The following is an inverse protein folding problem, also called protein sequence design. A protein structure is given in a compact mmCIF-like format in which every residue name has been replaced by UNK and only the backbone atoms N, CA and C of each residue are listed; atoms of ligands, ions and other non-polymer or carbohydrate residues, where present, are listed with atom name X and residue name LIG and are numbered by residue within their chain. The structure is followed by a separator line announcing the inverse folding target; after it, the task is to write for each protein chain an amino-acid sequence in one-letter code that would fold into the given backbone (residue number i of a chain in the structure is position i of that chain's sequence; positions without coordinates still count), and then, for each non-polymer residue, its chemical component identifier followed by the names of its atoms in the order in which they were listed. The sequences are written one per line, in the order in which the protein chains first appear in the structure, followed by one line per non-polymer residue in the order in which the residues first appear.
data_IF_647269561052
#
_entry.id   IF_647269561052
#
_cell.length_a   1.000
_cell.length_b   1.000
_cell.length_c   1.000
_cell.angle_alpha   90.00
_cell.angle_beta   90.00
_cell.angle_gamma   90.00
#
_symmetry.space_group_name_H-M   'P 1'
#
loop_
_entity.id
_entity.type
_entity.pdbx_description
1 polymer ?
#
# COMPACT_ATOMS: atom_id res chain seq x y z
N UNK A 1 -9.44 24.54 -13.70
CA UNK A 1 -8.76 23.05 -13.46
C UNK A 1 -9.35 22.05 -14.44
N UNK A 2 -9.44 21.63 -15.16
CA UNK A 2 -9.77 20.19 -15.29
C UNK A 2 -9.28 19.17 -14.91
N UNK A 3 -10.12 18.69 -13.64
CA UNK A 3 -9.89 17.45 -13.21
C UNK A 3 -10.60 16.36 -13.36
N UNK A 4 -9.76 15.90 -14.02
CA UNK A 4 -10.07 14.65 -15.53
C UNK A 4 -9.22 13.49 -14.58
N UNK A 5 -10.10 12.53 -13.99
CA UNK A 5 -9.51 11.25 -13.13
C UNK A 5 -8.75 10.72 -14.41
N UNK A 6 -6.95 10.82 -14.30
CA UNK A 6 -5.94 9.69 -15.41
C UNK A 6 -5.87 8.33 -14.92
N UNK A 7 -6.14 7.67 -15.96
CA UNK A 7 -6.09 6.30 -15.83
C UNK A 7 -4.39 5.89 -15.93
N UNK A 8 -4.03 5.19 -15.26
CA UNK A 8 -2.23 4.40 -16.37
C UNK A 8 -2.29 4.46 -17.38
N UNK A 9 -1.66 4.78 -18.34
CA UNK A 9 -2.00 5.08 -19.59
C UNK A 9 -0.24 3.85 -20.20
N UNK A 10 0.23 3.78 -19.22
CA UNK A 10 1.44 2.74 -19.73
C UNK A 10 1.90 1.27 -18.70
N UNK A 11 1.99 -0.10 -19.06
CA UNK A 11 2.37 -0.72 -17.95
C UNK A 11 3.09 -0.32 -16.78
N UNK A 12 4.17 0.52 -16.91
CA UNK A 12 5.16 0.73 -15.47
C UNK A 12 4.02 1.75 -14.18
N UNK A 13 3.12 2.23 -15.01
CA UNK A 13 2.06 3.14 -14.26
C UNK A 13 0.70 2.23 -13.85
N UNK A 14 0.54 1.18 -14.47
CA UNK A 14 -0.07 -0.31 -13.74
C UNK A 14 0.23 -0.95 -13.09
N UNK A 15 1.90 -1.38 -13.08
CA UNK A 15 2.61 -1.81 -12.20
C UNK A 15 2.48 -1.38 -11.29
N UNK A 16 2.79 0.25 -10.85
CA UNK A 16 2.73 0.96 -9.49
C UNK A 16 1.48 1.15 -8.92
N UNK A 17 0.32 1.21 -9.90
CA UNK A 17 -0.77 1.25 -9.60
C UNK A 17 -0.82 -0.55 -8.80
N UNK A 18 -0.87 -1.04 -9.30
CA UNK A 18 -1.22 -2.36 -8.67
C UNK A 18 -0.55 -2.49 -7.37
N UNK A 19 0.76 -2.09 -7.34
CA UNK A 19 1.93 -1.92 -5.54
C UNK A 19 0.70 -1.53 -4.73
N UNK A 20 0.91 -0.51 -4.95
CA UNK A 20 -0.18 0.54 -4.28
C UNK A 20 -1.51 0.01 -3.73
N UNK A 21 -2.89 -0.65 -4.60
CA UNK A 21 -3.70 -1.46 -4.02
C UNK A 21 -3.38 -2.86 -3.43
N UNK A 22 -2.52 -3.27 -3.75
CA UNK A 22 -1.72 -4.26 -2.90
C UNK A 22 -1.13 -4.12 -1.89
N UNK A 23 -0.76 -3.23 -0.85
CA UNK A 23 -0.40 -2.59 -0.01
C UNK A 23 -1.57 -2.50 0.22
N UNK A 24 -2.73 -1.67 0.00
CA UNK A 24 -4.18 -1.26 0.88
C UNK A 24 -4.73 -3.21 1.04
N UNK A 25 -4.87 -3.46 0.03
CA UNK A 25 -5.02 -5.13 0.88
C UNK A 25 -4.60 -5.72 1.89
N UNK A 26 -3.41 -5.62 1.52
CA UNK A 26 -2.20 -6.19 2.59
C UNK A 26 -2.45 -5.33 4.43
N UNK A 27 -2.59 -4.10 3.97
CA UNK A 27 -3.22 -2.92 5.46
C UNK A 27 -4.49 -3.57 5.70
N UNK A 28 -5.36 -3.78 5.17
CA UNK A 28 -7.03 -4.16 5.58
C UNK A 28 -7.28 -5.84 5.75
N UNK A 29 -6.44 -6.77 5.12
CA UNK A 29 -7.19 -7.59 5.34
C UNK A 29 -6.53 -8.79 6.50
N UNK A 30 -5.47 -9.08 6.35
CA UNK A 30 -4.66 -9.61 7.44
C UNK A 30 -5.39 -9.55 8.94
N UNK A 31 -5.79 -8.09 9.21
CA UNK A 31 -6.26 -7.24 10.37
C UNK A 31 -7.12 -7.96 10.40
N UNK A 32 -8.05 -8.19 10.08
CA UNK A 32 -9.56 -8.99 10.29
C UNK A 32 -9.32 -10.21 11.33
N UNK A 33 -8.96 -11.08 10.36
CA UNK A 33 -8.42 -12.65 11.01
C UNK A 33 -7.71 -13.00 12.27
N UNK A 34 -6.72 -11.81 12.31
CA UNK A 34 -6.04 -11.80 12.87
C UNK A 34 -6.04 -11.38 14.90
N UNK A 35 -6.94 -10.18 14.23
CA UNK A 35 -7.28 -9.51 15.36
C UNK A 35 -9.20 -10.22 15.79
N UNK A 36 -9.70 -10.78 15.00
CA UNK A 36 -10.56 -11.19 15.62
C UNK A 36 -10.95 -13.01 16.12
N UNK A 37 -10.37 -12.24 17.40
CA UNK A 37 -10.54 -13.47 18.71
C UNK A 37 -10.82 -12.83 19.73
N UNK A 38 -10.79 -13.35 20.69
CA UNK A 38 -11.62 -13.51 21.80
C UNK A 38 -10.32 -12.92 23.03
N UNK A 39 -9.11 -13.58 23.16
CA UNK A 39 -7.90 -13.75 23.50
C UNK A 39 -7.27 -13.21 23.63
N UNK A 40 -6.76 -12.01 22.52
CA UNK A 40 -5.82 -11.13 22.30
C UNK A 40 -5.38 -10.18 23.06
N UNK A 41 -4.36 -11.06 24.09
CA UNK A 41 -3.48 -9.88 25.14
C UNK A 41 -2.64 -9.28 24.52
N UNK A 42 -2.63 -7.79 24.30
CA UNK A 42 -2.13 -6.57 23.29
C UNK A 42 -2.24 -7.01 22.03
N UNK A 43 -3.68 -6.29 21.89
CA UNK A 43 -4.60 -6.09 20.61
C UNK A 43 -4.52 -5.06 19.96
N UNK A 44 -4.31 -4.12 20.89
CA UNK A 44 -3.82 -2.61 20.92
C UNK A 44 -2.49 -2.47 20.08
N UNK A 45 -1.60 -2.69 21.13
CA UNK A 45 0.05 -2.92 20.86
C UNK A 45 0.24 -3.24 18.99
N UNK A 46 0.00 -4.30 18.92
CA UNK A 46 0.30 -4.77 17.97
C UNK A 46 -0.70 -4.73 16.70
N UNK A 47 -1.99 -3.82 16.85
CA UNK A 47 -2.40 -3.37 15.75
C UNK A 47 -1.56 -1.95 15.36
N UNK A 48 -0.88 -1.40 16.26
CA UNK A 48 0.26 -0.05 16.17
C UNK A 48 1.40 -0.48 15.57
N UNK A 49 1.90 -1.20 15.91
CA UNK A 49 3.48 -2.01 15.40
C UNK A 49 2.82 -2.48 13.69
N UNK A 50 1.76 -3.22 13.31
CA UNK A 50 0.97 -3.50 11.96
C UNK A 50 1.32 -2.14 10.86
N UNK A 51 0.09 -0.93 11.91
CA UNK A 51 0.05 0.05 11.29
C UNK A 51 1.53 0.87 11.12
N UNK A 52 2.83 0.93 11.26
CA UNK A 52 3.92 1.25 11.41
C UNK A 52 4.70 0.43 10.31
N UNK A 53 4.21 -0.97 10.32
CA UNK A 53 4.60 -1.55 9.37
C UNK A 53 4.18 -1.30 7.77
N UNK A 54 3.04 -0.88 7.17
CA UNK A 54 2.10 -0.65 6.87
C UNK A 54 2.58 0.81 6.09
N UNK A 55 2.84 1.77 6.97
CA UNK A 55 3.52 3.24 6.52
C UNK A 55 4.61 2.89 5.57
N UNK A 56 5.55 2.10 6.49
CA UNK A 56 7.05 1.74 5.63
C UNK A 56 6.99 1.40 4.81
N UNK A 57 5.75 0.26 4.90
CA UNK A 57 5.94 -0.66 3.20
C UNK A 57 5.54 0.39 2.25
N UNK A 58 4.26 1.30 2.75
CA UNK A 58 3.84 2.21 1.50
C UNK A 58 5.16 3.53 1.21
N UNK A 59 5.77 3.57 2.40
CA UNK A 59 7.12 4.63 1.68
C UNK A 59 7.81 3.59 0.80
N UNK A 60 8.39 2.42 1.16
CA UNK A 60 8.90 1.59 0.12
C UNK A 60 8.44 1.24 -1.54
N UNK A 61 6.93 1.16 -1.25
CA UNK A 61 6.36 1.07 -2.47
C UNK A 61 6.31 2.71 -3.61
N UNK A 62 6.30 3.63 -3.05
CA UNK A 62 6.45 4.65 -3.26
C UNK A 62 7.90 5.15 -3.81
N UNK A 63 9.34 4.66 -3.21
CA UNK A 63 10.14 4.72 -3.64
C UNK A 63 10.53 4.01 -4.90
N UNK A 64 9.97 2.43 -4.79
CA UNK A 64 9.90 1.10 -5.58
C UNK A 64 9.74 2.07 -7.02
N UNK A 65 8.59 2.10 -7.27
CA UNK A 65 7.50 3.39 -7.88
C UNK A 65 8.07 4.88 -8.55
N UNK A 66 9.26 5.51 -7.52
CA UNK A 66 9.89 5.97 -8.16
C UNK A 66 10.65 5.41 -9.50
N UNK A 67 11.72 4.47 -8.66
CA UNK A 67 12.70 3.96 -9.44
C UNK A 67 12.18 3.61 -10.86
N UNK A 68 10.90 2.47 -11.33
CA UNK A 68 10.06 2.13 -11.91
C UNK A 68 10.24 3.14 -13.07
N UNK A 69 9.35 4.33 -12.66
CA UNK A 69 9.43 5.33 -13.52
C UNK A 69 10.20 6.30 -13.83
N UNK A 70 11.65 6.31 -13.28
CA UNK A 70 12.49 7.36 -14.13
C UNK A 70 12.90 6.69 -15.31
N UNK A 71 12.84 5.62 -15.59
CA UNK A 71 13.17 5.11 -17.14
C UNK A 71 11.89 5.58 -17.76
N UNK A 72 10.76 6.36 -17.72
CA UNK A 72 9.98 6.25 -18.69
C UNK A 72 10.04 8.44 -18.82
N UNK A 73 11.17 8.76 -19.53
CA UNK A 73 11.23 10.24 -19.73
C UNK A 73 9.39 10.53 -20.09
N UNK A 74 9.41 11.72 -19.74
CA UNK A 74 8.41 12.45 -20.63
C UNK A 74 8.96 13.38 -22.03
#
# INVERSE_FOLDING_TARGET
MKMGIRWPDSARKWVCFGLVVGVIVIGVWPVIPLFNSDTIIFGMPVLMVWSVAIVILTTAVMAVCNLIMKGEKE
#
